data_IF_436279163354
#
_entry.id   IF_436279163354
#
_cell.length_a   1.000
_cell.length_b   1.000
_cell.length_c   1.000
_cell.angle_alpha   90.00
_cell.angle_beta   90.00
_cell.angle_gamma   90.00
#
_symmetry.space_group_name_H-M   'P 1'
#
loop_
_entity.id
_entity.type
_entity.pdbx_description
1 polymer ?
#
# COMPACT_ATOMS: atom_id res chain seq x y z
N UNK A 1 -10.42 17.08 -7.17
CA UNK A 1 -9.60 16.18 -6.75
C UNK A 1 -9.71 16.51 -5.42
N UNK A 2 -9.67 15.07 -4.88
CA UNK A 2 -10.08 14.29 -3.50
C UNK A 2 -8.77 14.18 -2.99
N UNK A 3 -8.29 14.97 -2.29
CA UNK A 3 -6.73 14.71 -1.46
C UNK A 3 -7.18 14.00 -0.39
N UNK A 4 -7.12 12.47 -0.46
CA UNK A 4 -7.15 11.98 1.17
C UNK A 4 -6.28 11.52 1.87
N UNK A 5 -5.94 12.11 3.07
CA UNK A 5 -5.48 12.17 3.80
C UNK A 5 -5.56 9.98 4.73
N UNK A 6 -3.86 9.70 4.45
CA UNK A 6 -3.61 8.44 4.28
C UNK A 6 -3.74 8.54 6.22
N UNK A 7 -4.59 7.10 6.41
CA UNK A 7 -5.11 6.78 7.88
C UNK A 7 -3.62 6.16 8.67
N UNK A 8 -3.12 7.48 9.56
CA UNK A 8 -2.21 6.94 10.48
C UNK A 8 -0.91 7.59 10.11
N UNK A 9 -0.86 8.01 8.84
CA UNK A 9 0.77 9.24 8.54
C UNK A 9 0.48 10.42 8.57
N UNK A 10 -0.65 10.88 8.40
CA UNK A 10 -1.05 12.32 7.98
C UNK A 10 -0.50 12.63 6.45
N UNK A 11 0.01 12.13 5.46
CA UNK A 11 0.02 12.23 4.05
C UNK A 11 -1.28 12.49 2.99
N UNK A 12 -1.30 13.29 2.94
CA UNK A 12 -2.16 13.59 1.98
C UNK A 12 -1.78 13.10 0.58
N UNK A 13 -2.87 12.07 0.11
CA UNK A 13 -2.04 11.52 -1.38
C UNK A 13 -3.73 11.37 -1.88
N UNK A 14 -3.16 11.77 -3.57
CA UNK A 14 -4.53 11.60 -4.25
C UNK A 14 -4.48 10.12 -4.83
N UNK A 15 -5.42 9.61 -4.75
CA UNK A 15 -6.08 8.39 -5.00
C UNK A 15 -6.05 8.05 -6.51
N UNK A 16 -6.38 8.87 -7.07
CA UNK A 16 -6.39 8.75 -8.64
C UNK A 16 -5.17 8.57 -9.34
N UNK A 17 -4.03 9.24 -8.48
CA UNK A 17 -2.89 9.41 -9.01
C UNK A 17 -2.01 8.39 -8.42
N UNK A 18 -2.85 6.97 -8.04
CA UNK A 18 -2.15 6.14 -7.46
C UNK A 18 -1.40 5.01 -8.68
N UNK A 19 -0.83 4.62 -9.11
CA UNK A 19 -0.01 4.26 -10.27
C UNK A 19 -0.24 2.09 -9.75
N UNK A 20 0.86 1.95 -8.51
CA UNK A 20 1.43 0.88 -7.99
C UNK A 20 1.20 1.25 -6.11
N UNK A 21 1.07 0.36 -5.40
CA UNK A 21 1.41 -0.38 -4.22
C UNK A 21 1.65 -1.46 -4.20
N UNK A 22 3.06 -1.12 -3.48
CA UNK A 22 3.78 -2.96 -3.09
C UNK A 22 4.34 -2.87 -1.53
N UNK A 23 4.37 -3.71 -1.55
CA UNK A 23 4.15 -4.57 0.29
C UNK A 23 5.35 -5.25 -0.11
N UNK A 24 6.57 -4.88 0.16
CA UNK A 24 8.06 -4.85 1.17
C UNK A 24 7.86 -5.55 2.30
N UNK A 25 8.44 -7.06 2.50
CA UNK A 25 8.76 -7.34 3.94
C UNK A 25 10.51 -6.93 4.26
N UNK A 26 11.04 -5.85 4.81
CA UNK A 26 12.07 -5.17 4.68
C UNK A 26 13.04 -6.70 5.50
N UNK A 27 12.29 -6.63 6.77
CA UNK A 27 12.98 -7.71 7.84
C UNK A 27 11.81 -8.93 8.48
N UNK A 28 12.10 -9.83 8.79
CA UNK A 28 10.92 -10.17 10.01
C UNK A 28 10.16 -9.96 11.16
N UNK A 29 10.71 -8.67 11.55
CA UNK A 29 10.09 -7.48 12.40
C UNK A 29 9.76 -5.93 11.15
N UNK A 30 9.81 -5.91 10.39
CA UNK A 30 9.12 -4.85 10.01
C UNK A 30 8.81 -4.71 8.36
N UNK A 31 7.69 -4.58 7.77
CA UNK A 31 7.13 -4.49 6.27
C UNK A 31 6.88 -2.67 6.22
N UNK A 32 7.12 -2.74 5.11
CA UNK A 32 7.43 -1.34 3.97
C UNK A 32 6.34 -1.65 3.24
N UNK A 33 5.10 -0.23 3.29
CA UNK A 33 4.41 -0.24 1.78
C UNK A 33 4.56 0.92 1.05
N UNK A 34 4.95 0.46 -0.43
CA UNK A 34 5.37 1.32 -1.02
C UNK A 34 4.48 2.01 -2.16
N UNK A 35 3.94 3.36 -2.12
CA UNK A 35 2.79 3.82 -3.34
C UNK A 35 3.63 4.72 -4.16
N UNK A 36 3.44 4.60 -5.36
CA UNK A 36 4.15 4.55 -7.07
C UNK A 36 2.97 5.68 -6.96
N UNK A 37 3.14 7.13 -6.93
CA UNK A 37 2.32 7.89 -7.96
C UNK A 37 2.56 8.25 -9.45
N UNK A 38 1.76 8.45 -9.94
CA UNK A 38 2.13 8.54 -11.36
C UNK A 38 2.76 10.56 -11.45
N UNK A 39 3.42 10.72 -11.52
CA UNK A 39 4.59 11.60 -12.43
C UNK A 39 5.27 12.54 -10.46
N UNK A 40 5.28 11.19 -10.04
CA UNK A 40 6.72 11.03 -8.95
C UNK A 40 7.81 10.38 -9.14
N UNK A 41 9.00 11.05 -8.81
CA UNK A 41 10.30 10.34 -9.57
C UNK A 41 10.12 9.11 -8.30
N UNK A 42 10.01 9.14 -6.91
CA UNK A 42 10.30 8.26 -5.75
C UNK A 42 8.97 7.88 -5.53
N UNK A 43 8.79 6.44 -4.98
CA UNK A 43 7.75 5.94 -4.36
C UNK A 43 7.57 6.63 -2.75
N UNK A 44 6.72 6.92 -2.12
CA UNK A 44 6.09 7.05 -0.95
C UNK A 44 6.53 5.61 0.01
N UNK A 45 7.25 5.72 1.18
CA UNK A 45 7.85 4.90 1.75
C UNK A 45 7.04 5.02 3.39
N UNK A 46 6.11 3.91 4.01
CA UNK A 46 5.51 3.48 4.79
C UNK A 46 5.78 1.96 5.54
N UNK A 47 6.62 2.48 6.59
CA UNK A 47 6.57 1.25 7.76
C UNK A 47 5.99 1.25 8.73
N UNK A 48 6.01 -0.22 8.86
CA UNK A 48 5.17 -0.98 10.00
C UNK A 48 5.61 -1.64 10.74
N UNK A 49 5.15 -2.04 11.70
CA UNK A 49 5.11 -3.13 12.22
C UNK A 49 5.23 -4.72 12.38
N UNK A 50 4.61 -4.47 11.91
CA UNK A 50 3.93 -6.01 11.23
C UNK A 50 3.39 -6.07 10.06
N UNK A 51 2.88 -7.43 9.50
CA UNK A 51 2.53 -7.28 8.09
C UNK A 51 0.75 -7.37 8.41
N UNK A 52 0.29 -7.51 9.57
CA UNK A 52 -1.18 -7.06 9.43
C UNK A 52 -1.46 -5.75 9.20
N UNK A 53 -0.83 -4.86 9.99
CA UNK A 53 -0.87 -3.53 9.71
C UNK A 53 -0.32 -2.60 9.23
N UNK A 54 0.74 -3.61 7.55
CA UNK A 54 0.61 -3.14 6.60
C UNK A 54 -0.41 -3.93 5.67
N UNK A 55 -0.86 -4.57 5.57
CA UNK A 55 -2.36 -5.02 4.96
C UNK A 55 -3.16 -4.30 5.06
N UNK A 56 -4.00 -3.66 6.31
CA UNK A 56 -4.61 -3.25 6.77
C UNK A 56 -4.85 -1.34 6.04
N UNK A 57 -3.38 -1.05 5.93
CA UNK A 57 -3.07 0.36 5.36
C UNK A 57 -3.49 -0.23 4.08
N UNK A 58 -3.08 -1.15 3.36
CA UNK A 58 -2.88 -1.28 1.75
C UNK A 58 -4.34 -1.31 1.40
N UNK A 59 -5.83 -2.55 2.38
CA UNK A 59 -6.67 -1.87 2.25
C UNK A 59 -7.55 -0.61 1.85
N UNK A 60 -7.15 -0.09 3.05
CA UNK A 60 -7.80 1.51 3.28
C UNK A 60 -7.35 2.45 1.79
N UNK A 61 -6.01 2.49 1.32
CA UNK A 61 -5.39 2.49 0.28
C UNK A 61 -6.36 2.16 -0.83
N UNK A 62 -6.27 0.84 -1.39
CA UNK A 62 -6.84 0.78 -2.17
C UNK A 62 -8.92 0.96 -2.27
N UNK A 63 -9.16 0.89 -0.94
CA UNK A 63 -10.28 1.54 -1.16
C UNK A 63 -10.68 3.09 -1.78
N UNK A 64 -9.97 3.66 -1.10
CA UNK A 64 -9.85 4.93 -1.65
C UNK A 64 -9.46 5.69 -2.91
N UNK A 65 -8.92 4.19 -3.68
CA UNK A 65 -8.58 4.37 -4.92
C UNK A 65 -9.66 3.67 -5.84
N UNK A 66 -9.85 2.29 -5.74
CA UNK A 66 -10.92 1.96 -6.44
C UNK A 66 -12.22 1.95 -5.89
N UNK A 67 -12.53 2.73 -4.21
CA UNK A 67 -13.69 2.39 -4.06
C UNK A 67 -14.24 0.58 -4.12
N UNK A 68 -13.21 0.26 -4.10
CA UNK A 68 -13.64 -1.48 -3.72
C UNK A 68 -12.75 -2.15 -2.49
N UNK A 69 -13.60 -3.03 -1.33
CA UNK A 69 -12.90 -3.61 -0.48
C UNK A 69 -12.38 -4.63 -1.00
N UNK A 70 -11.00 -5.09 -0.35
CA UNK A 70 -10.04 -6.42 -1.00
C UNK A 70 -10.78 -7.62 0.01
N UNK A 71 -10.82 -8.66 -0.18
CA UNK A 71 -10.62 -9.64 0.80
C UNK A 71 -8.90 -10.29 1.11
N UNK A 72 -9.03 -10.50 2.13
CA UNK A 72 -7.47 -11.44 2.48
C UNK A 72 -6.75 -12.22 1.89
N UNK A 73 -8.12 -12.85 0.57
CA UNK A 73 -7.45 -13.83 -0.56
C UNK A 73 -7.03 -13.39 -1.56
N UNK A 74 -7.49 -12.01 -1.96
CA UNK A 74 -7.24 -11.43 -2.96
C UNK A 74 -6.18 -10.41 -2.81
N UNK A 75 -5.99 -10.29 -1.50
CA UNK A 75 -4.79 -9.22 -1.10
C UNK A 75 -3.63 -9.97 -1.40
N UNK A 76 -3.66 -11.73 -1.09
CA UNK A 76 -2.66 -12.54 -0.40
C UNK A 76 -2.00 -12.87 -2.08
N UNK A 77 -3.02 -12.76 -3.44
CA UNK A 77 -2.92 -13.02 -4.40
C UNK A 77 -2.05 -11.70 -5.19
N UNK A 78 -2.73 -10.81 -4.81
CA UNK A 78 -2.16 -9.21 -5.35
C UNK A 78 -0.48 -9.30 -4.96
N UNK A 79 0.01 -9.79 -3.28
CA UNK A 79 1.13 -9.68 -2.68
C UNK A 79 1.88 -10.61 -3.67
N UNK A 80 1.62 -11.56 -3.46
CA UNK A 80 1.71 -12.98 -4.62
C UNK A 80 2.14 -12.63 -6.41
N UNK A 81 1.32 -11.53 -6.63
CA UNK A 81 1.68 -11.42 -8.58
C UNK A 81 2.25 -10.10 -8.66
N UNK A 82 2.09 -9.04 -7.89
CA UNK A 82 3.28 -7.88 -7.98
C UNK A 82 4.28 -7.78 -7.24
N UNK A 83 4.46 -8.77 -6.95
CA UNK A 83 6.52 -9.09 -6.44
C UNK A 83 6.30 -8.76 -5.30
N UNK A 84 6.15 -9.62 -4.29
CA UNK A 84 6.75 -10.09 -2.71
C UNK A 84 7.63 -11.54 -3.37
N UNK A 85 8.80 -10.41 -3.35
CA UNK A 85 9.29 -11.24 -2.97
C UNK A 85 9.85 -11.87 -1.77
N UNK A 86 9.16 -13.26 -1.67
CA UNK A 86 9.61 -14.08 -0.33
C UNK A 86 10.25 -15.17 -1.05
N UNK A 87 11.22 -14.68 -1.32
CA UNK A 87 12.46 -16.00 -0.39
C UNK A 87 13.37 -15.31 0.78
#
# INVERSE_FOLDING_TARGET
>A
MASTVLPGTGIRLDPDRIEKIEIACVDETRVEVRIFSVGEEAPRLFAFPDKPAAIAFYRDVWRLRSGQTLDDQQIQRLMEENGAELA
#
